data_IF_618036351485
#
_entry.id   IF_618036351485
#
_cell.length_a   1.000
_cell.length_b   1.000
_cell.length_c   1.000
_cell.angle_alpha   90.00
_cell.angle_beta   90.00
_cell.angle_gamma   90.00
#
_symmetry.space_group_name_H-M   'P 1'
#
loop_
_entity.id
_entity.type
_entity.pdbx_description
1 polymer ?
#
# COMPACT_ATOMS: atom_id res chain seq x y z
N UNK A 1 -15.53 -10.93 0.25
CA UNK A 1 -14.08 -10.65 0.87
C UNK A 1 -12.88 -11.36 2.42
N UNK A 2 -12.21 -11.87 2.35
CA UNK A 2 -11.48 -12.13 3.46
C UNK A 2 -10.35 -11.48 3.37
N UNK A 3 -9.49 -10.63 4.58
CA UNK A 3 -8.66 -9.90 4.80
C UNK A 3 -7.46 -10.76 5.60
N UNK A 4 -6.36 -11.42 5.32
CA UNK A 4 -5.52 -12.62 5.78
C UNK A 4 -4.20 -12.46 6.22
N UNK A 5 -3.33 -13.02 7.24
CA UNK A 5 -2.00 -12.63 7.50
C UNK A 5 -1.96 -10.83 8.95
N UNK A 6 -1.14 -11.17 8.97
CA UNK A 6 -0.58 -9.82 9.96
C UNK A 6 -1.22 -8.84 10.04
N UNK A 7 -1.38 -8.31 10.76
CA UNK A 7 -2.32 -6.97 11.05
C UNK A 7 -0.99 -5.33 10.87
N UNK A 8 -1.18 -5.05 9.38
CA UNK A 8 -0.11 -3.87 9.30
C UNK A 8 -0.69 -2.47 9.82
N UNK A 9 0.08 -1.50 9.33
CA UNK A 9 -0.29 -0.28 10.13
C UNK A 9 -1.83 0.41 8.95
N UNK A 10 -1.28 -0.48 7.76
CA UNK A 10 -2.35 0.09 6.71
C UNK A 10 -3.27 -0.32 6.95
N UNK A 11 -3.52 -1.39 7.23
CA UNK A 11 -4.85 -2.43 7.51
C UNK A 11 -5.88 -1.70 8.21
N UNK A 12 -5.75 -0.91 9.05
CA UNK A 12 -7.29 0.00 9.67
C UNK A 12 -7.33 1.09 8.37
N UNK A 13 -6.85 2.11 7.86
CA UNK A 13 -7.59 2.27 6.86
C UNK A 13 -7.69 1.55 5.26
N UNK A 14 -6.96 0.76 5.12
CA UNK A 14 -7.33 -0.33 3.71
C UNK A 14 -9.02 -1.04 4.08
N UNK A 15 -9.12 -1.31 5.62
CA UNK A 15 -10.34 -1.68 5.84
C UNK A 15 -11.63 -0.81 5.93
N UNK A 16 -11.02 0.46 6.22
CA UNK A 16 -12.04 1.46 6.06
C UNK A 16 -11.92 1.61 4.68
N UNK A 17 -11.78 1.71 3.69
CA UNK A 17 -11.85 2.33 2.49
C UNK A 17 -12.13 1.25 1.96
N UNK A 18 -11.84 -0.25 2.20
CA UNK A 18 -12.92 -1.43 0.92
C UNK A 18 -14.04 -0.91 1.63
N UNK A 19 -15.00 -0.51 3.00
CA UNK A 19 -15.87 -0.92 3.49
C UNK A 19 -16.72 0.34 2.56
N UNK A 20 -15.93 1.64 2.39
CA UNK A 20 -16.64 2.97 1.87
C UNK A 20 -17.31 2.46 0.40
N UNK A 21 -15.90 1.27 -0.10
CA UNK A 21 -16.55 0.98 -1.41
C UNK A 21 -17.53 -0.07 -1.76
N UNK A 22 -18.25 -0.44 -0.65
CA UNK A 22 -19.40 -1.54 -0.61
C UNK A 22 -18.85 -2.82 -0.90
N UNK A 23 -17.55 -3.13 -0.20
CA UNK A 23 -16.70 -4.10 0.20
C UNK A 23 -16.93 -4.96 1.14
N UNK A 24 -18.07 -6.15 0.94
CA UNK A 24 -17.67 -6.71 2.61
C UNK A 24 -16.96 -7.86 3.04
N UNK A 25 -16.20 -7.23 4.55
CA UNK A 25 -15.51 -7.89 4.58
C UNK A 25 -15.86 -9.27 5.80
N UNK A 26 -15.44 -10.42 5.58
CA UNK A 26 -16.21 -11.52 6.36
C UNK A 26 -15.64 -12.03 7.36
N UNK A 27 -15.52 -12.33 8.54
CA UNK A 27 -14.85 -13.05 9.69
C UNK A 27 -14.39 -14.22 9.19
N UNK A 28 -14.51 -15.11 7.88
CA UNK A 28 -13.90 -16.15 7.67
C UNK A 28 -13.50 -16.42 6.10
N UNK A 29 -12.98 -17.00 5.81
CA UNK A 29 -12.14 -17.17 4.75
C UNK A 29 -13.06 -18.34 3.56
N UNK A 30 -13.85 -19.07 4.54
CA UNK A 30 -14.65 -20.34 3.92
C UNK A 30 -15.65 -19.64 2.79
N UNK A 31 -16.42 -18.51 2.92
CA UNK A 31 -17.72 -17.65 2.29
C UNK A 31 -16.61 -16.86 1.52
N UNK A 32 -15.89 -16.62 1.43
CA UNK A 32 -14.93 -15.39 0.80
C UNK A 32 -14.46 -15.91 -0.54
N UNK A 33 -15.54 -15.38 -1.39
CA UNK A 33 -14.85 -15.39 -2.97
C UNK A 33 -13.60 -14.52 -3.51
N UNK A 34 -13.05 -13.59 -2.44
CA UNK A 34 -11.76 -13.12 -2.93
C UNK A 34 -10.97 -13.12 -1.09
N UNK A 35 -9.62 -13.43 -1.43
CA UNK A 35 -8.93 -13.25 -0.26
C UNK A 35 -7.62 -12.65 -0.29
N UNK A 36 -7.46 -11.56 0.65
CA UNK A 36 -6.66 -10.41 -0.06
C UNK A 36 -5.58 -10.57 1.32
N UNK A 37 -4.16 -11.08 1.00
CA UNK A 37 -3.04 -11.11 1.90
C UNK A 37 -2.09 -9.76 1.94
N UNK A 38 -2.00 -9.28 3.32
CA UNK A 38 -0.67 -8.24 3.45
C UNK A 38 0.65 -8.97 3.71
N UNK A 39 1.47 -9.45 2.78
CA UNK A 39 2.69 -9.62 3.43
C UNK A 39 3.51 -9.22 3.80
N UNK A 40 2.97 -7.59 3.73
CA UNK A 40 4.24 -6.57 4.36
C UNK A 40 4.88 -5.44 3.83
N UNK A 41 4.90 -4.35 4.52
CA UNK A 41 4.60 -3.11 4.70
C UNK A 41 6.15 -2.13 4.88
N UNK A 42 6.23 -1.59 4.26
CA UNK A 42 7.74 -0.90 4.23
C UNK A 42 7.43 0.69 4.27
N UNK A 43 8.40 1.43 5.19
CA UNK A 43 8.81 2.76 5.01
C UNK A 43 9.82 2.81 4.75
N UNK A 44 10.47 3.45 4.40
CA UNK A 44 12.05 4.06 3.98
C UNK A 44 12.35 5.69 3.72
N UNK A 45 13.58 5.93 4.17
CA UNK A 45 13.76 7.76 4.01
C UNK A 45 15.01 7.54 3.84
N UNK A 46 15.26 7.78 2.49
CA UNK A 46 17.33 7.98 1.97
C UNK A 46 17.57 9.41 1.75
N UNK A 47 18.44 9.90 1.50
CA UNK A 47 19.03 11.00 0.84
C UNK A 47 19.17 10.78 -0.15
N UNK A 48 18.71 11.68 -1.31
CA UNK A 48 18.52 12.06 -2.60
C UNK A 48 19.49 12.68 -3.18
N UNK A 49 20.33 14.05 -2.65
CA UNK A 49 20.98 14.69 -2.92
C UNK A 49 21.63 15.64 -1.28
N UNK A 50 22.73 16.14 -1.77
CA UNK A 50 23.70 16.76 -0.56
C UNK A 50 24.02 18.29 -1.46
N UNK A 51 23.83 19.41 -0.93
CA UNK A 51 24.24 20.66 -1.17
C UNK A 51 26.19 20.12 -1.21
N UNK A 52 26.78 21.32 -1.19
CA UNK A 52 28.16 22.00 -2.36
C UNK A 52 28.58 21.35 -1.20
N UNK A 53 28.08 21.71 0.43
CA UNK A 53 28.86 21.63 1.60
C UNK A 53 28.91 20.32 2.42
N UNK A 54 27.99 19.61 1.66
CA UNK A 54 27.99 18.23 2.07
C UNK A 54 27.22 18.07 3.25
N UNK A 55 26.34 19.15 3.15
CA UNK A 55 25.13 18.46 4.52
C UNK A 55 23.44 18.44 3.38
N UNK A 56 22.73 17.41 4.27
CA UNK A 56 21.66 16.95 3.34
C UNK A 56 20.90 18.81 3.00
N UNK A 57 20.50 17.94 1.18
CA UNK A 57 19.59 19.16 0.57
C UNK A 57 17.94 18.21 0.42
N UNK A 58 17.87 16.79 0.41
CA UNK A 58 16.77 16.35 -0.35
C UNK A 58 16.96 15.08 0.37
N UNK A 59 15.39 14.69 0.95
CA UNK A 59 15.56 13.74 1.56
C UNK A 59 14.15 12.61 -0.06
N UNK A 60 14.24 11.70 0.26
CA UNK A 60 13.40 10.74 -0.73
C UNK A 60 12.74 9.47 0.50
N UNK A 61 11.66 9.79 0.12
CA UNK A 61 10.74 8.66 1.21
C UNK A 61 9.79 8.13 0.28
N UNK A 62 10.33 6.38 0.24
CA UNK A 62 9.04 5.20 0.48
C UNK A 62 8.09 4.54 0.94
N UNK A 63 7.19 4.57 0.57
CA UNK A 63 6.14 3.70 0.99
C UNK A 63 5.82 2.38 0.37
N UNK A 64 5.97 1.72 0.70
CA UNK A 64 5.51 0.07 -0.07
C UNK A 64 4.74 -0.91 0.78
N UNK A 65 4.00 -1.40 -0.09
CA UNK A 65 3.25 -2.48 0.56
C UNK A 65 2.77 -3.92 -0.65
N UNK A 66 3.21 -5.18 0.21
CA UNK A 66 3.57 -6.22 -0.35
C UNK A 66 1.87 -6.90 -0.64
N UNK A 67 1.40 -7.41 -1.55
CA UNK A 67 -0.16 -8.30 -0.86
C UNK A 67 0.04 -9.21 -1.95
N UNK A 68 -0.75 -10.17 -1.74
CA UNK A 68 -1.37 -10.94 -2.66
C UNK A 68 -2.40 -11.41 -2.62
N UNK A 69 -3.21 -12.40 -3.44
CA UNK A 69 -4.65 -12.45 -3.52
C UNK A 69 -4.84 -13.48 -4.18
N UNK A 70 -6.19 -14.25 -3.51
CA UNK A 70 -6.52 -15.78 -3.76
C UNK A 70 -7.91 -15.67 -3.93
N UNK A 71 -8.37 -15.88 -5.18
CA UNK A 71 -9.94 -16.16 -5.43
C UNK A 71 -10.41 -17.45 -5.50
N UNK A 72 -11.59 -17.86 -5.14
CA UNK A 72 -12.25 -18.86 -4.35
C UNK A 72 -12.41 -20.19 -5.97
N UNK A 73 -12.19 -19.56 -7.38
CA UNK A 73 -11.70 -20.19 -8.50
C UNK A 73 -10.51 -20.94 -8.86
N UNK A 74 -9.46 -20.08 -8.15
CA UNK A 74 -8.08 -20.89 -8.11
C UNK A 74 -7.26 -21.27 -6.68
N UNK A 75 -6.90 -22.16 -7.00
CA UNK A 75 -6.26 -22.92 -5.85
C UNK A 75 -5.39 -22.75 -5.22
N UNK A 76 -4.35 -21.74 -6.02
CA UNK A 76 -2.82 -21.23 -5.41
C UNK A 76 -3.60 -19.80 -5.45
N UNK A 77 -2.41 -19.16 -4.37
CA UNK A 77 -2.26 -17.73 -4.35
C UNK A 77 -1.57 -16.88 -5.82
N UNK A 78 -2.02 -15.51 -6.17
CA UNK A 78 -1.31 -14.56 -7.04
C UNK A 78 0.36 -14.79 -7.03
N UNK A 79 1.06 -13.92 -7.61
CA UNK A 79 2.25 -13.65 -7.57
C UNK A 79 1.90 -12.61 -5.93
N UNK A 80 3.35 -12.34 -5.56
CA UNK A 80 3.29 -11.34 -4.80
C UNK A 80 3.50 -9.83 -5.10
N UNK A 81 2.20 -8.69 -5.34
CA UNK A 81 2.27 -7.78 -5.67
C UNK A 81 2.66 -6.48 -5.24
N UNK A 82 3.56 -5.71 -5.14
CA UNK A 82 3.94 -4.32 -4.76
C UNK A 82 3.14 -3.05 -5.30
N UNK A 83 2.94 -2.29 -4.90
CA UNK A 83 1.58 -1.06 -4.53
C UNK A 83 3.38 -0.04 -3.72
N UNK A 84 3.77 0.94 -4.74
CA UNK A 84 4.38 1.69 -3.73
C UNK A 84 3.84 3.37 -4.06
N UNK A 85 4.51 4.24 -3.31
CA UNK A 85 4.09 5.32 -3.57
C UNK A 85 5.73 6.30 -3.08
N UNK A 86 6.03 7.31 -3.57
CA UNK A 86 7.52 7.48 -3.64
C UNK A 86 6.96 9.59 -3.64
N UNK A 87 7.64 10.17 -2.64
CA UNK A 87 7.33 11.42 -2.44
C UNK A 87 9.16 12.15 -1.92
N UNK A 88 9.74 13.41 -2.74
CA UNK A 88 10.51 13.69 -2.49
C UNK A 88 10.08 15.26 -1.75
N UNK A 89 11.19 15.16 -0.32
CA UNK A 89 11.32 16.69 -0.04
C UNK A 89 12.47 17.58 0.32
N UNK A 90 12.78 18.89 0.15
CA UNK A 90 13.34 19.87 0.72
C UNK A 90 14.00 19.24 2.08
N UNK A 91 14.93 19.59 2.63
CA UNK A 91 15.48 19.79 4.14
C UNK A 91 15.99 20.86 4.16
N UNK A 92 15.91 21.59 5.44
CA UNK A 92 16.52 22.33 6.58
C UNK A 92 16.44 22.47 7.79
N UNK A 93 17.67 22.97 8.56
CA UNK A 93 17.66 23.17 9.74
C UNK A 93 16.88 24.13 10.66
N UNK A 94 17.20 25.32 9.89
CA UNK A 94 16.12 25.79 10.33
C UNK A 94 14.96 25.98 10.44
N UNK A 95 14.05 25.17 9.77
CA UNK A 95 12.48 25.25 9.11
C UNK A 95 12.45 23.66 9.86
N UNK A 96 13.30 22.85 11.17
CA UNK A 96 13.02 21.46 11.32
C UNK A 96 11.50 20.99 11.65
N UNK A 97 11.09 21.45 12.43
CA UNK A 97 9.77 21.24 13.30
C UNK A 97 8.73 21.51 11.47
N UNK A 98 9.28 22.38 11.26
CA UNK A 98 8.12 22.54 10.08
C UNK A 98 8.41 21.54 8.92
N UNK A 99 9.80 21.13 8.65
CA UNK A 99 10.15 19.87 8.08
C UNK A 99 9.44 18.36 8.29
N UNK A 100 9.48 18.45 9.63
CA UNK A 100 9.12 16.58 10.34
C UNK A 100 7.02 17.15 10.07
N UNK A 101 6.68 17.92 10.39
CA UNK A 101 5.35 18.12 9.91
C UNK A 101 5.25 18.05 8.73
N UNK A 102 5.86 18.54 7.81
CA UNK A 102 5.75 18.52 6.17
C UNK A 102 5.99 16.92 6.30
N UNK A 103 7.18 16.09 6.75
CA UNK A 103 7.42 14.68 6.28
C UNK A 103 6.25 13.84 6.71
N UNK A 104 5.55 14.32 7.96
CA UNK A 104 4.46 13.58 8.58
C UNK A 104 3.15 13.33 7.45
N UNK A 105 2.78 14.61 6.94
CA UNK A 105 2.14 14.56 5.98
C UNK A 105 2.14 13.96 4.34
N UNK A 106 3.62 14.31 4.40
CA UNK A 106 3.97 13.62 3.07
C UNK A 106 3.79 11.74 3.04
N UNK A 107 4.17 11.34 4.55
CA UNK A 107 3.83 9.75 4.57
C UNK A 107 2.72 9.32 4.82
N UNK A 108 1.64 10.39 5.28
CA UNK A 108 0.03 10.02 5.17
C UNK A 108 -0.54 10.15 3.61
N UNK A 109 0.01 10.90 3.17
CA UNK A 109 -0.60 10.85 1.66
C UNK A 109 -0.12 9.60 0.84
N UNK A 110 1.13 9.40 1.00
CA UNK A 110 1.83 7.95 0.28
C UNK A 110 0.93 7.09 0.92
N UNK A 111 0.57 6.75 2.21
CA UNK A 111 -0.15 5.38 2.71
C UNK A 111 -1.72 5.79 1.46
N UNK A 112 -2.16 7.32 1.21
CA UNK A 112 -3.45 6.93 0.89
C UNK A 112 -3.37 6.94 -0.54
N UNK A 113 -2.28 7.10 -1.00
CA UNK A 113 -2.11 6.27 -2.80
C UNK A 113 -1.99 5.16 -2.55
N UNK A 114 -1.20 4.30 -2.14
CA UNK A 114 -0.86 3.27 -2.04
C UNK A 114 -2.40 2.20 -2.27
N UNK A 115 -3.18 2.62 -0.65
CA UNK A 115 -4.37 2.38 -0.12
C UNK A 115 -5.93 2.53 -1.73
N UNK A 116 -5.27 3.12 -2.84
CA UNK A 116 -6.04 4.02 -3.86
C UNK A 116 -5.61 2.80 -5.04
N UNK A 117 -4.30 2.57 -4.98
CA UNK A 117 -3.62 1.86 -5.54
C UNK A 117 -4.09 0.18 -5.67
N UNK A 118 -3.91 -0.24 -4.53
CA UNK A 118 -4.88 -1.41 -3.83
C UNK A 118 -6.00 -2.18 -4.60
N UNK A 119 -6.97 -0.97 -4.20
CA UNK A 119 -8.10 -0.41 -4.04
C UNK A 119 -8.57 -0.78 -5.75
N UNK A 120 -7.70 -0.12 -6.44
CA UNK A 120 -7.95 -0.13 -8.14
C UNK A 120 -7.60 -1.49 -8.69
N UNK A 121 -6.60 -1.75 -8.23
CA UNK A 121 -6.30 -3.50 -8.40
C UNK A 121 -7.39 -4.47 -8.16
N UNK A 122 -7.75 -4.23 -6.81
CA UNK A 122 -9.01 -5.64 -6.28
C UNK A 122 -9.67 -5.26 -7.22
N UNK A 123 -10.53 -3.95 -7.65
CA UNK A 123 -11.83 -3.36 -8.86
C UNK A 123 -11.29 -4.32 -9.61
N UNK A 124 -10.36 -4.40 -10.12
CA UNK A 124 -10.32 -4.84 -11.88
C UNK A 124 -10.28 -6.25 -11.86
N UNK A 125 -9.53 -6.93 -10.84
CA UNK A 125 -9.83 -8.36 -9.89
C UNK A 125 -11.24 -8.77 -10.29
N UNK A 126 -12.13 -7.99 -9.85
CA UNK A 126 -13.50 -8.14 -9.74
C UNK A 126 -14.53 -8.45 -11.03
N UNK A 127 -13.74 -7.26 -11.44
CA UNK A 127 -14.52 -7.17 -13.06
C UNK A 127 -13.76 -8.16 -13.84
N UNK A 128 -12.66 -8.71 -13.93
CA UNK A 128 -12.47 -10.20 -14.96
C UNK A 128 -12.79 -10.96 -14.76
N UNK A 129 -13.60 -11.60 -15.80
CA UNK A 129 -14.33 -12.61 -15.92
C UNK A 129 -13.39 -13.58 -15.35
N UNK A 130 -13.62 -15.16 -15.07
CA UNK A 130 -12.65 -15.96 -14.75
C UNK A 130 -11.71 -16.56 -16.02
N UNK A 131 -10.64 -15.37 -16.45
CA UNK A 131 -10.04 -15.93 -17.53
C UNK A 131 -9.65 -17.68 -17.65
N UNK A 132 -10.06 -18.49 -18.89
CA UNK A 132 -9.85 -19.93 -18.97
C UNK A 132 -8.50 -19.82 -18.79
N UNK A 133 -7.88 -21.02 -17.90
CA UNK A 133 -6.95 -21.38 -18.28
C UNK A 133 -6.34 -21.46 -19.38
N UNK A 134 -5.10 -20.81 -19.37
CA UNK A 134 -4.17 -21.11 -20.77
C UNK A 134 -3.71 -22.48 -20.70
N UNK A 135 -3.16 -22.89 -21.91
CA UNK A 135 -3.09 -24.13 -21.97
C UNK A 135 -1.89 -24.80 -22.03
#
# INVERSE_FOLDING_TARGET
MFIEGNTLVISKDLKKSLRTSDIVILKSSKNAELRLELVGEEREKRILSLASAGTVNEYELYYRVHYRTKLVDQPTWSEVHTVESRRDYTYSDANLLAKQTEEKKLNENMQKDVINGIMRRLSALKKRPPQAAEQ
#
